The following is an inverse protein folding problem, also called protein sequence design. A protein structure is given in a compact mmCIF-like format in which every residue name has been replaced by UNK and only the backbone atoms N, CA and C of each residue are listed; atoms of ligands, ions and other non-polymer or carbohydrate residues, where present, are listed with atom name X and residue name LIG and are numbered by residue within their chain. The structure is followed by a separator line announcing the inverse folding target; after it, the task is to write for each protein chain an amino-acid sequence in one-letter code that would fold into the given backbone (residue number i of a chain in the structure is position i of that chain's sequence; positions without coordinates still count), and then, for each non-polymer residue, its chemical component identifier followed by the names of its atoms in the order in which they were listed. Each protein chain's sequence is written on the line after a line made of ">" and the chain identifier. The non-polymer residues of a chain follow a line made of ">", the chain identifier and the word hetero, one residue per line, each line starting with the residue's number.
data_IF_380754760101
#
_entry.id   IF_380754760101
#
_cell.length_a   1.000
_cell.length_b   1.000
_cell.length_c   1.000
_cell.angle_alpha   90.00
_cell.angle_beta   90.00
_cell.angle_gamma   90.00
#
_symmetry.space_group_name_H-M   'P 1'
#
loop_
_entity.id
_entity.type
_entity.pdbx_description
1 polymer ?
#
# COMPACT_ATOMS: atom_id res chain seq x y z
N UNK A 1 -33.16 -14.38 65.00
CA UNK A 1 -34.15 -14.78 63.45
C UNK A 1 -34.62 -13.23 63.27
N UNK A 2 -33.95 -12.60 62.67
CA UNK A 2 -34.52 -10.74 62.34
C UNK A 2 -33.81 -10.95 61.92
N UNK A 3 -33.98 -10.07 59.98
CA UNK A 3 -33.50 -9.47 59.45
C UNK A 3 -32.19 -9.05 58.58
N UNK A 4 -32.43 -9.09 57.34
CA UNK A 4 -31.84 -8.25 56.28
C UNK A 4 -30.20 -8.13 55.63
N UNK A 5 -30.52 -7.71 54.32
CA UNK A 5 -29.29 -6.87 53.91
C UNK A 5 -28.28 -8.14 53.08
N UNK A 6 -27.36 -7.85 52.04
CA UNK A 6 -27.48 -6.95 51.00
C UNK A 6 -26.75 -7.99 49.26
N UNK A 7 -27.11 -7.41 48.44
CA UNK A 7 -25.84 -7.37 47.28
C UNK A 7 -25.42 -8.71 46.68
N UNK A 8 -25.37 -8.46 45.24
CA UNK A 8 -24.84 -8.71 44.10
C UNK A 8 -24.94 -9.86 43.14
N UNK A 9 -25.08 -8.95 41.63
CA UNK A 9 -24.93 -9.39 40.21
C UNK A 9 -24.09 -10.72 40.21
N UNK A 10 -24.24 -11.68 39.34
CA UNK A 10 -24.01 -12.54 38.42
C UNK A 10 -24.81 -13.09 37.25
N UNK A 11 -25.25 -13.04 36.17
CA UNK A 11 -25.74 -13.52 35.58
C UNK A 11 -24.58 -13.31 34.12
N UNK A 12 -23.95 -14.58 33.78
CA UNK A 12 -23.31 -15.37 32.92
C UNK A 12 -24.62 -15.76 31.81
N UNK A 13 -24.38 -15.74 30.82
CA UNK A 13 -25.38 -16.46 29.69
C UNK A 13 -24.22 -17.32 28.88
N UNK A 14 -24.58 -18.58 28.75
CA UNK A 14 -24.05 -18.93 27.55
C UNK A 14 -24.79 -19.93 27.18
N UNK A 15 -25.14 -20.13 25.71
CA UNK A 15 -26.16 -21.54 25.02
C UNK A 15 -27.66 -20.96 25.29
N UNK A 16 -28.69 -21.38 23.71
CA UNK A 16 -28.18 -22.73 22.99
C UNK A 16 -28.82 -22.43 21.47
N UNK A 17 -28.55 -23.48 20.51
CA UNK A 17 -29.15 -22.65 19.20
C UNK A 17 -30.64 -23.98 18.90
N UNK A 18 -31.71 -23.55 17.66
CA UNK A 18 -31.66 -24.39 17.38
C UNK A 18 -32.08 -24.01 15.35
N UNK A 19 -31.63 -25.14 14.66
CA UNK A 19 -31.71 -25.38 13.58
C UNK A 19 -33.25 -24.61 12.84
N UNK A 20 -32.51 -24.60 11.53
CA UNK A 20 -33.86 -24.80 9.96
C UNK A 20 -33.47 -24.03 8.84
N UNK A 21 -32.68 -25.13 7.64
CA UNK A 21 -32.86 -25.65 6.54
C UNK A 21 -32.67 -24.23 5.38
N UNK A 22 -31.52 -24.15 5.14
CA UNK A 22 -30.59 -24.47 3.66
C UNK A 22 -31.71 -23.57 2.43
N UNK A 23 -30.94 -22.58 2.01
CA UNK A 23 -31.51 -22.34 0.58
C UNK A 23 -29.59 -21.75 -0.53
N UNK A 24 -29.12 -22.29 -0.73
CA UNK A 24 -27.72 -22.13 -1.31
C UNK A 24 -28.29 -21.47 -2.56
N UNK A 25 -28.11 -20.24 -2.82
CA UNK A 25 -28.04 -19.44 -4.37
C UNK A 25 -26.22 -19.02 -4.50
N UNK A 26 -26.10 -20.28 -5.32
CA UNK A 26 -25.20 -19.70 -6.74
C UNK A 26 -25.71 -18.57 -7.58
N UNK A 27 -24.93 -17.87 -7.85
CA UNK A 27 -25.41 -16.47 -8.92
C UNK A 27 -24.07 -17.13 -10.03
N UNK A 28 -24.67 -17.32 -11.22
CA UNK A 28 -23.24 -17.55 -12.36
C UNK A 28 -23.40 -16.22 -13.31
N UNK A 29 -21.98 -16.27 -13.34
CA UNK A 29 -21.51 -15.18 -14.37
C UNK A 29 -22.26 -15.42 -15.70
N UNK A 30 -22.81 -14.11 -16.16
CA UNK A 30 -23.22 -13.89 -17.56
C UNK A 30 -22.00 -13.13 -18.19
N UNK A 31 -21.36 -13.91 -19.37
CA UNK A 31 -20.90 -13.34 -20.55
C UNK A 31 -22.01 -12.49 -21.32
N UNK A 32 -21.84 -11.40 -21.86
CA UNK A 32 -22.99 -11.20 -22.95
C UNK A 32 -22.29 -10.03 -23.94
N UNK A 33 -21.33 -10.54 -25.01
CA UNK A 33 -21.55 -9.76 -26.13
C UNK A 33 -21.88 -8.69 -26.72
N UNK A 34 -21.06 -7.38 -27.11
CA UNK A 34 -21.56 -6.76 -28.17
C UNK A 34 -22.55 -5.68 -28.49
N UNK A 35 -22.27 -4.63 -28.48
CA UNK A 35 -22.75 -3.72 -29.20
C UNK A 35 -22.18 -2.53 -29.52
N UNK A 36 -21.77 -2.00 -30.40
CA UNK A 36 -20.53 -1.11 -30.98
C UNK A 36 -21.65 0.24 -30.90
N UNK A 37 -21.21 1.02 -30.82
CA UNK A 37 -21.76 2.43 -31.29
C UNK A 37 -20.48 3.03 -31.62
N UNK A 38 -20.22 3.77 -33.13
CA UNK A 38 -19.11 4.31 -33.52
C UNK A 38 -19.70 5.85 -33.39
N UNK A 39 -18.61 6.51 -32.89
CA UNK A 39 -18.57 8.06 -32.88
C UNK A 39 -16.67 8.19 -33.42
N UNK A 40 -17.26 9.15 -34.68
CA UNK A 40 -15.81 9.96 -35.10
C UNK A 40 -15.37 10.93 -34.60
N UNK A 41 -14.39 11.55 -35.07
CA UNK A 41 -13.82 13.20 -35.31
C UNK A 41 -13.25 13.61 -34.03
N UNK A 42 -11.51 13.68 -33.95
CA UNK A 42 -11.43 14.63 -34.96
C UNK A 42 -9.69 14.31 -34.49
N UNK A 43 -8.68 13.88 -36.07
CA UNK A 43 -7.61 13.92 -35.60
C UNK A 43 -6.59 15.11 -36.34
N UNK A 44 -5.92 16.07 -35.44
CA UNK A 44 -4.86 17.42 -35.52
C UNK A 44 -4.06 16.97 -35.55
N UNK A 45 -2.93 16.42 -36.56
CA UNK A 45 -1.54 16.27 -36.43
C UNK A 45 -1.29 17.64 -37.22
N UNK A 46 -0.06 17.89 -36.58
CA UNK A 46 0.83 19.09 -37.31
C UNK A 46 2.22 18.48 -36.96
N UNK A 47 3.07 17.55 -38.36
CA UNK A 47 4.39 17.36 -38.67
C UNK A 47 5.48 18.76 -38.55
N UNK A 48 6.57 18.45 -38.27
CA UNK A 48 7.53 17.40 -38.09
C UNK A 48 9.07 18.04 -37.64
N UNK A 49 9.56 16.85 -36.96
CA UNK A 49 11.16 16.97 -36.80
C UNK A 49 11.92 15.46 -36.60
N UNK A 50 12.25 14.96 -37.23
CA UNK A 50 12.97 13.01 -36.97
C UNK A 50 13.75 13.40 -36.57
N UNK A 51 13.79 13.16 -35.16
CA UNK A 51 14.57 12.19 -34.58
C UNK A 51 13.96 10.88 -33.97
N UNK A 52 14.53 9.62 -34.64
CA UNK A 52 13.71 8.65 -34.39
C UNK A 52 14.43 8.08 -32.74
N UNK A 53 14.00 8.77 -31.78
CA UNK A 53 14.30 8.33 -30.59
C UNK A 53 13.02 7.55 -30.33
N UNK A 54 13.34 6.25 -30.09
CA UNK A 54 12.24 5.57 -29.33
C UNK A 54 11.62 6.34 -28.81
N UNK A 55 10.30 5.86 -28.43
CA UNK A 55 9.29 6.62 -27.94
C UNK A 55 9.30 5.76 -26.16
N UNK A 56 10.36 6.50 -25.54
CA UNK A 56 10.19 6.28 -24.02
C UNK A 56 9.20 6.31 -23.24
N UNK A 57 8.30 4.90 -23.38
CA UNK A 57 7.43 4.66 -22.56
C UNK A 57 7.00 4.54 -21.03
N UNK A 58 6.05 5.51 -20.73
CA UNK A 58 5.67 6.07 -19.31
C UNK A 58 4.92 5.19 -18.74
N UNK A 59 4.88 4.65 -17.42
CA UNK A 59 4.21 4.07 -16.85
C UNK A 59 3.36 4.59 -15.54
N UNK A 60 2.23 5.52 -16.12
CA UNK A 60 1.52 5.78 -14.98
C UNK A 60 0.35 4.90 -14.32
N UNK A 61 -0.15 5.60 -13.16
CA UNK A 61 -1.35 4.84 -12.52
C UNK A 61 -2.86 4.38 -13.10
N UNK A 62 -3.00 4.98 -14.10
CA UNK A 62 -3.93 4.52 -15.29
C UNK A 62 -3.67 3.36 -16.06
N UNK A 63 -2.49 3.14 -16.48
CA UNK A 63 -1.96 1.89 -17.26
C UNK A 63 -1.61 0.70 -16.54
N UNK A 64 -2.35 -0.49 -16.76
CA UNK A 64 -2.80 -1.87 -16.21
C UNK A 64 -1.26 -2.54 -15.99
N UNK A 65 -0.71 -2.40 -17.32
CA UNK A 65 0.60 -3.28 -17.81
C UNK A 65 1.97 -2.35 -17.89
N UNK A 66 2.52 -2.56 -16.76
CA UNK A 66 4.26 -1.99 -16.67
C UNK A 66 5.32 -2.43 -16.79
N UNK A 67 5.09 -3.71 -16.95
CA UNK A 67 6.32 -4.59 -17.61
C UNK A 67 7.14 -3.68 -18.63
N UNK A 68 8.31 -3.47 -18.47
CA UNK A 68 8.97 -2.52 -19.58
C UNK A 68 8.86 -1.68 -20.17
N UNK A 69 7.89 -0.62 -19.28
CA UNK A 69 8.09 0.90 -18.89
C UNK A 69 8.69 1.55 -18.28
N UNK A 70 8.92 2.93 -18.09
CA UNK A 70 9.89 3.49 -17.32
C UNK A 70 9.11 4.22 -16.17
N UNK A 71 9.20 4.26 -14.58
CA UNK A 71 8.32 5.03 -13.94
C UNK A 71 9.18 6.34 -14.10
N UNK A 72 8.15 7.03 -13.75
CA UNK A 72 8.40 8.82 -13.81
C UNK A 72 8.79 8.68 -12.51
N UNK A 73 9.99 9.68 -12.39
CA UNK A 73 10.64 10.38 -11.54
C UNK A 73 9.70 11.53 -10.81
N UNK A 74 9.41 12.28 -9.36
CA UNK A 74 8.35 12.96 -8.75
C UNK A 74 9.70 13.59 -8.03
N UNK A 75 8.89 14.98 -7.73
CA UNK A 75 9.83 15.83 -6.72
C UNK A 75 8.98 15.45 -5.37
N UNK A 76 8.83 15.70 -4.62
CA UNK A 76 8.87 15.74 -3.27
C UNK A 76 7.54 17.18 -2.60
N UNK A 77 7.84 17.53 -3.38
CA UNK A 77 6.51 18.73 -3.66
C UNK A 77 5.30 18.04 -4.03
N UNK A 78 5.19 17.43 -5.27
CA UNK A 78 4.27 16.61 -5.87
C UNK A 78 3.78 15.40 -5.12
N UNK A 79 4.87 14.77 -4.24
CA UNK A 79 4.23 13.32 -3.14
C UNK A 79 3.98 14.00 -2.13
N UNK A 80 3.78 15.08 -1.79
CA UNK A 80 3.08 15.53 -0.69
C UNK A 80 2.19 16.08 -1.31
N UNK A 81 1.54 17.10 -2.33
CA UNK A 81 0.23 17.72 -2.59
C UNK A 81 -0.67 16.20 -3.31
N UNK A 82 -0.01 15.12 -3.60
CA UNK A 82 -0.24 14.01 -3.72
C UNK A 82 -1.46 13.32 -2.80
N UNK A 83 -0.18 13.22 -1.73
CA UNK A 83 -0.58 12.49 -0.50
C UNK A 83 -2.19 13.40 0.47
N UNK A 84 -1.79 14.62 0.25
CA UNK A 84 -2.80 15.53 0.48
C UNK A 84 -4.33 15.94 -0.53
N UNK A 85 -3.91 15.03 -1.95
CA UNK A 85 -5.20 14.99 -2.34
C UNK A 85 -6.93 14.24 -2.44
N UNK A 86 -7.49 14.69 -2.83
CA UNK A 86 -8.78 13.95 -2.75
C UNK A 86 -8.49 12.27 -3.86
N UNK A 87 -7.80 12.58 -4.56
CA UNK A 87 -7.46 11.10 -4.86
C UNK A 87 -6.48 10.06 -4.18
N UNK A 88 -5.83 10.33 -3.57
CA UNK A 88 -5.20 10.01 -2.55
C UNK A 88 -5.75 9.01 -1.53
N UNK A 89 -6.91 9.75 -1.32
CA UNK A 89 -7.67 9.84 0.21
C UNK A 89 -8.95 9.08 -0.44
N UNK A 90 -9.57 8.86 -1.71
CA UNK A 90 -10.30 7.73 -2.34
C UNK A 90 -9.65 6.48 -2.04
N UNK A 91 -8.20 6.62 -3.11
CA UNK A 91 -7.40 5.03 -3.15
C UNK A 91 -7.42 4.32 -2.07
N UNK A 92 -6.92 4.88 -0.97
CA UNK A 92 -6.54 4.31 0.28
C UNK A 92 -7.63 4.12 1.24
N UNK A 93 -8.68 5.11 1.19
CA UNK A 93 -9.79 4.91 2.27
C UNK A 93 -8.77 5.09 3.73
N UNK A 94 -8.28 6.16 4.08
CA UNK A 94 -7.58 6.02 5.21
C UNK A 94 -6.64 5.10 5.44
N UNK A 95 -6.52 4.03 4.96
CA UNK A 95 -6.07 2.64 5.39
C UNK A 95 -4.50 2.83 4.82
N UNK A 96 -4.00 2.15 5.34
CA UNK A 96 -2.10 2.42 4.72
C UNK A 96 -2.13 1.94 3.59
N UNK A 97 -0.81 2.36 3.14
CA UNK A 97 -0.75 2.15 1.82
C UNK A 97 -0.47 0.87 1.03
N UNK A 98 0.24 -0.36 1.99
CA UNK A 98 0.52 -1.70 1.67
C UNK A 98 -1.11 -2.60 2.09
N UNK A 99 -1.78 -2.05 2.66
CA UNK A 99 -3.14 -2.61 2.95
C UNK A 99 -4.01 -3.10 1.88
N UNK A 100 -4.33 -2.59 0.85
CA UNK A 100 -4.77 -3.53 -0.28
C UNK A 100 -4.17 -4.00 -1.24
N UNK A 101 -2.75 -4.26 -0.76
CA UNK A 101 -1.66 -4.86 -1.50
C UNK A 101 -1.69 -6.39 -1.65
N UNK A 102 -1.64 -7.43 -2.27
CA UNK A 102 -1.45 -8.66 -2.53
C UNK A 102 -1.16 -9.33 -3.38
N UNK A 103 0.19 -9.89 -2.65
CA UNK A 103 1.07 -11.19 -3.74
C UNK A 103 0.37 -12.07 -4.06
N UNK A 104 0.76 -12.39 -5.26
CA UNK A 104 0.62 -13.59 -6.03
C UNK A 104 1.86 -14.78 -6.01
N UNK A 105 1.64 -15.72 -5.49
CA UNK A 105 2.55 -16.86 -5.09
C UNK A 105 1.65 -18.19 -5.18
N UNK A 106 2.43 -19.14 -5.26
CA UNK A 106 1.75 -20.70 -5.30
C UNK A 106 1.56 -20.85 -3.78
N UNK A 107 0.37 -21.73 -3.55
CA UNK A 107 -0.03 -22.38 -2.29
C UNK A 107 -0.38 -21.18 -1.51
N UNK A 108 -0.78 -21.94 -0.14
CA UNK A 108 -0.64 -21.24 1.37
C UNK A 108 0.10 -20.28 1.54
N UNK A 109 -0.19 -18.93 2.15
CA UNK A 109 0.79 -17.67 2.75
C UNK A 109 1.54 -18.66 3.90
N UNK A 110 1.75 -19.22 4.29
CA UNK A 110 2.70 -19.92 5.74
C UNK A 110 3.88 -20.15 4.21
N UNK A 111 3.84 -20.79 3.25
CA UNK A 111 4.86 -20.97 2.54
C UNK A 111 5.03 -20.32 1.89
N UNK A 112 4.70 -18.67 1.87
CA UNK A 112 5.13 -17.75 0.75
C UNK A 112 6.80 -17.48 0.88
N UNK A 113 7.30 -17.25 -0.41
CA UNK A 113 8.62 -17.44 -0.44
C UNK A 113 9.15 -15.93 -0.17
N UNK A 114 10.44 -15.44 -0.41
CA UNK A 114 10.85 -14.50 0.04
C UNK A 114 10.24 -13.88 -1.00
N UNK A 115 10.36 -12.54 -0.75
CA UNK A 115 9.94 -11.09 -1.49
C UNK A 115 10.78 -11.14 -2.75
N UNK A 116 10.71 -10.35 -3.73
CA UNK A 116 11.48 -10.35 -4.91
C UNK A 116 12.52 -8.98 -4.56
N UNK A 117 13.98 -9.58 -5.21
CA UNK A 117 15.00 -8.32 -4.69
C UNK A 117 14.95 -6.64 -4.87
N UNK A 118 13.55 -6.70 -6.23
CA UNK A 118 14.00 -5.26 -7.00
C UNK A 118 12.47 -5.78 -7.68
N UNK A 119 11.61 -4.43 -7.96
CA UNK A 119 10.55 -4.26 -9.21
C UNK A 119 10.89 -3.68 -10.41
N UNK A 120 12.03 -2.61 -9.96
CA UNK A 120 12.33 -1.43 -10.69
C UNK A 120 13.60 -1.67 -10.88
N UNK A 121 14.45 -1.65 -12.27
CA UNK A 121 15.75 -1.66 -12.48
C UNK A 121 16.44 -0.61 -12.36
N UNK A 122 17.85 -0.56 -12.44
CA UNK A 122 18.51 0.77 -12.02
C UNK A 122 18.55 1.73 -13.35
N UNK A 123 17.73 1.35 -14.57
CA UNK A 123 17.72 2.23 -14.98
C UNK A 123 16.20 2.99 -15.16
N UNK A 124 15.29 2.35 -14.33
CA UNK A 124 14.01 3.06 -14.10
C UNK A 124 12.87 2.29 -14.31
N UNK A 125 13.40 0.92 -15.07
CA UNK A 125 12.26 -0.34 -16.03
C UNK A 125 11.61 -0.71 -15.16
N UNK A 126 10.23 -1.42 -15.67
CA UNK A 126 9.76 -1.90 -14.34
C UNK A 126 9.83 -3.51 -15.14
N UNK A 127 10.31 -4.15 -14.15
CA UNK A 127 10.59 -5.61 -14.15
C UNK A 127 9.26 -6.60 -14.24
N UNK A 128 7.92 -6.30 -13.50
CA UNK A 128 7.17 -6.88 -13.17
C UNK A 128 5.84 -6.22 -14.00
N UNK A 129 4.89 -6.70 -13.93
CA UNK A 129 3.46 -5.87 -14.07
C UNK A 129 2.74 -5.64 -12.68
N UNK A 130 3.38 -6.60 -11.47
CA UNK A 130 2.58 -6.16 -10.40
C UNK A 130 3.34 -5.94 -9.29
N UNK A 131 3.87 -4.77 -9.22
CA UNK A 131 5.42 -4.02 -8.72
C UNK A 131 4.42 -3.64 -7.05
N UNK A 132 5.63 -3.44 -6.14
CA UNK A 132 5.03 -3.64 -4.82
C UNK A 132 4.17 -2.51 -4.41
N UNK A 133 3.66 -2.25 -3.04
CA UNK A 133 2.88 -1.02 -3.15
C UNK A 133 3.26 0.24 -3.80
N UNK A 134 4.77 0.53 -3.06
CA UNK A 134 5.27 1.70 -3.37
C UNK A 134 5.76 1.93 -5.06
N UNK A 135 6.36 1.15 -5.53
CA UNK A 135 6.49 1.23 -6.83
C UNK A 135 5.70 1.26 -7.54
N UNK A 136 4.00 0.05 -7.61
CA UNK A 136 3.23 0.78 -8.14
C UNK A 136 2.46 2.04 -8.54
N UNK A 137 2.61 2.56 -7.70
CA UNK A 137 2.48 3.97 -7.37
C UNK A 137 3.77 5.21 -8.13
N UNK A 138 3.25 5.71 -8.40
CA UNK A 138 4.27 6.78 -9.28
C UNK A 138 5.08 7.62 -8.29
N UNK A 139 3.95 8.40 -7.56
CA UNK A 139 4.47 9.55 -6.72
C UNK A 139 4.81 9.33 -5.44
N UNK A 140 4.65 8.20 -4.90
CA UNK A 140 5.24 7.42 -3.55
C UNK A 140 6.82 6.93 -3.70
N UNK A 141 7.32 7.41 -2.86
CA UNK A 141 8.68 6.79 -2.58
C UNK A 141 9.29 7.52 -1.45
N UNK A 142 10.12 6.35 -0.55
CA UNK A 142 10.75 6.84 0.67
C UNK A 142 11.72 8.07 0.54
N UNK A 143 11.44 9.10 1.41
CA UNK A 143 12.27 10.44 1.72
C UNK A 143 11.81 10.22 3.82
N UNK A 144 12.97 10.70 4.04
CA UNK A 144 12.97 11.43 5.49
C UNK A 144 12.49 12.63 5.54
N UNK A 145 12.02 13.40 4.37
CA UNK A 145 11.61 14.52 4.72
C UNK A 145 10.17 14.57 5.16
N UNK A 146 9.54 13.41 4.79
CA UNK A 146 8.19 13.48 4.76
C UNK A 146 7.89 11.80 5.44
N UNK A 147 7.40 12.31 7.02
CA UNK A 147 7.67 11.37 7.67
C UNK A 147 6.42 10.56 7.85
N UNK A 148 5.31 11.26 7.22
CA UNK A 148 3.74 10.82 7.34
C UNK A 148 3.68 9.63 6.27
N UNK A 149 4.50 9.52 5.46
CA UNK A 149 4.47 7.82 4.46
C UNK A 149 5.41 6.47 5.41
N UNK A 150 6.50 7.01 6.13
CA UNK A 150 7.58 6.29 6.84
C UNK A 150 6.32 5.99 8.01
N UNK A 151 5.85 6.35 8.39
CA UNK A 151 5.41 5.90 9.77
C UNK A 151 4.17 5.43 9.35
N UNK A 152 3.44 4.66 8.30
CA UNK A 152 2.71 3.66 7.78
C UNK A 152 3.41 2.38 7.63
N UNK A 153 4.63 2.78 7.82
CA UNK A 153 4.95 0.86 7.89
C UNK A 153 5.88 1.05 8.75
N UNK A 154 5.69 1.23 10.08
CA UNK A 154 5.91 1.12 11.50
C UNK A 154 5.04 0.50 11.87
N UNK A 155 5.73 -0.32 12.90
CA UNK A 155 4.34 -0.74 13.92
C UNK A 155 3.94 0.18 15.28
N UNK A 156 2.57 0.59 15.38
CA UNK A 156 1.91 1.50 16.30
C UNK A 156 2.42 1.68 17.35
N UNK A 157 3.09 2.65 17.50
CA UNK A 157 3.94 3.48 18.56
C UNK A 157 5.24 3.40 19.02
N UNK A 158 5.83 2.79 17.81
CA UNK A 158 7.38 1.72 17.64
C UNK A 158 7.95 2.05 16.87
N UNK A 159 9.36 2.44 16.69
CA UNK A 159 10.76 2.73 15.81
C UNK A 159 10.50 1.33 14.99
N UNK A 160 9.70 0.23 15.51
CA UNK A 160 10.35 -0.97 14.59
C UNK A 160 9.29 -1.19 13.02
N UNK A 161 10.22 -1.84 11.97
CA UNK A 161 9.26 -1.94 10.81
C UNK A 161 8.67 -3.07 10.94
N UNK A 162 7.89 -2.74 10.30
CA UNK A 162 6.52 -4.19 10.00
C UNK A 162 7.67 -5.19 8.93
N UNK A 163 7.05 -6.77 9.28
CA UNK A 163 7.75 -7.12 8.55
C UNK A 163 7.80 -7.53 6.92
N UNK A 164 8.76 -7.67 6.58
CA UNK A 164 8.56 -7.41 4.69
C UNK A 164 7.58 -8.58 3.92
N UNK A 165 7.39 -9.64 4.28
CA UNK A 165 6.42 -10.47 4.22
C UNK A 165 4.58 -9.87 4.48
N UNK A 166 4.39 -9.24 5.41
CA UNK A 166 3.66 -8.34 5.93
C UNK A 166 3.01 -7.19 4.93
N UNK A 167 4.04 -6.60 4.78
CA UNK A 167 4.22 -5.38 3.53
C UNK A 167 3.93 -5.26 2.44
N UNK A 168 4.68 -6.27 2.03
CA UNK A 168 4.56 -6.99 0.37
C UNK A 168 5.80 -6.01 -0.03
N UNK A 169 6.69 -5.24 0.47
CA UNK A 169 8.02 -4.78 -0.24
C UNK A 169 8.60 -5.41 -1.17
N UNK A 170 9.54 -5.26 -2.27
CA UNK A 170 10.96 -5.70 -2.25
C UNK A 170 12.03 -5.21 -1.84
N UNK A 171 12.64 -5.93 -1.89
CA UNK A 171 14.02 -6.00 -0.65
C UNK A 171 14.95 -4.39 -1.00
N UNK A 172 14.75 -4.06 -2.29
CA UNK A 172 15.03 -2.52 -2.57
C UNK A 172 14.53 -1.51 -1.78
N UNK A 173 12.97 -1.56 -2.20
CA UNK A 173 11.96 -0.72 -1.48
C UNK A 173 12.61 -0.53 0.32
N UNK A 174 12.61 -2.00 0.89
CA UNK A 174 12.77 -2.09 2.14
C UNK A 174 13.73 -1.54 3.02
N UNK A 175 15.23 -1.87 1.92
CA UNK A 175 16.33 -1.21 2.25
C UNK A 175 16.52 0.67 2.31
N UNK A 176 15.45 1.03 1.71
CA UNK A 176 15.09 2.59 1.48
C UNK A 176 14.53 3.03 2.62
N UNK A 177 13.88 2.12 3.33
CA UNK A 177 13.01 2.56 3.65
C UNK A 177 13.79 2.59 5.30
N UNK A 178 14.32 1.95 5.31
CA UNK A 178 15.36 1.18 6.88
C UNK A 178 16.63 2.60 6.52
N UNK A 179 16.85 3.10 5.08
CA UNK A 179 17.95 4.20 5.61
C UNK A 179 17.21 5.67 5.41
N UNK A 180 15.93 5.67 5.07
CA UNK A 180 15.42 6.91 5.02
C UNK A 180 14.67 6.99 6.70
N UNK A 181 14.18 6.12 7.68
CA UNK A 181 14.22 5.77 9.00
C UNK A 181 15.21 5.84 9.41
N UNK A 182 16.38 5.83 9.69
CA UNK A 182 17.66 6.48 9.98
C UNK A 182 18.27 7.87 9.84
N UNK A 183 17.81 8.12 8.40
CA UNK A 183 17.84 9.13 8.51
C UNK A 183 16.95 10.54 8.92
N UNK A 184 15.80 9.59 8.88
CA UNK A 184 15.05 10.71 9.57
C UNK A 184 14.78 10.47 11.46
N UNK A 185 15.72 9.59 11.85
CA UNK A 185 16.17 9.37 13.18
C UNK A 185 17.57 10.81 13.50
N UNK A 186 18.61 10.58 13.22
CA UNK A 186 19.37 11.47 12.69
C UNK A 186 19.08 13.20 12.59
N UNK A 187 17.97 13.24 11.87
CA UNK A 187 17.20 14.77 11.70
C UNK A 187 16.55 15.25 12.83
N UNK A 188 16.04 14.55 13.68
CA UNK A 188 14.71 14.59 14.81
C UNK A 188 14.11 14.66 14.01
N UNK A 189 13.58 14.43 12.73
CA UNK A 189 11.74 14.55 12.34
C UNK A 189 10.87 13.64 13.10
N UNK A 190 11.34 12.42 13.45
CA UNK A 190 10.43 11.41 14.59
C UNK A 190 10.50 11.80 15.78
N UNK A 191 10.73 12.40 16.23
CA UNK A 191 11.08 12.70 17.68
C UNK A 191 9.55 12.36 18.90
N UNK A 192 8.56 12.24 18.24
CA UNK A 192 7.33 11.27 19.05
C UNK A 192 7.78 10.05 19.70
N UNK A 193 8.83 9.35 19.58
CA UNK A 193 9.39 8.00 20.54
C UNK A 193 9.94 8.84 21.54
N UNK A 194 10.90 9.50 20.90
CA UNK A 194 12.11 10.09 22.34
C UNK A 194 11.77 10.23 23.54
N UNK A 195 10.29 10.56 23.98
CA UNK A 195 9.50 10.82 25.35
C UNK A 195 9.24 9.24 26.26
N UNK A 196 9.68 8.68 25.69
CA UNK A 196 8.98 6.95 26.39
C UNK A 196 11.04 5.86 26.36
N UNK A 197 12.12 6.91 26.29
CA UNK A 197 13.02 5.69 26.10
C UNK A 197 14.04 6.72 27.36
N UNK A 198 14.22 8.36 27.03
CA UNK A 198 14.71 8.89 28.48
C UNK A 198 14.08 9.12 29.87
N UNK A 199 13.07 8.00 29.84
CA UNK A 199 12.31 8.13 30.90
C UNK A 199 13.00 7.23 31.85
N UNK A 200 13.99 6.04 31.01
CA UNK A 200 14.08 4.54 31.68
C UNK A 200 15.78 4.43 32.07
N UNK A 201 16.68 5.56 31.61
CA UNK A 201 17.62 5.68 32.16
C UNK A 201 18.66 6.37 32.67
N UNK A 202 17.28 7.39 33.25
CA UNK A 202 18.16 8.12 34.34
C UNK A 202 17.58 7.89 35.71
N UNK A 203 17.32 6.40 36.22
CA UNK A 203 17.31 6.31 37.74
C UNK A 203 18.39 5.62 38.32
#
# INVERSE_FOLDING_TARGET
>A
MLSRHIRILLCKLNFELPNRTHLLISYNYHNSSQFCCAAQVEEAGSKDNEEVQEAIGYAYNTVEKKKGLYRPKHTLEEQIAYMNSEVYADTYKGMPVYHFYRRNFKGQSVFMPKPRMFCVDKEGKFKVNHACPICRDEYLFFDYRNPALILQFLFDQTDRILPLKKLGLCFDQYAQLRAQLLKAKEHGLLMFFKYFCCIYHLK
#
